data_IF_221375746661
#
_entry.id   IF_221375746661
#
_cell.length_a   1.000
_cell.length_b   1.000
_cell.length_c   1.000
_cell.angle_alpha   90.00
_cell.angle_beta   90.00
_cell.angle_gamma   90.00
#
_symmetry.space_group_name_H-M   'P 1'
#
loop_
_entity.id
_entity.type
_entity.pdbx_description
1 polymer ?
#
# COMPACT_ATOMS: atom_id res chain seq x y z
N UNK A 1 -30.57 4.63 9.92
CA UNK A 1 -30.30 5.84 10.12
C UNK A 1 -31.95 6.22 10.55
N UNK A 2 -33.32 6.27 10.43
CA UNK A 2 -34.05 6.61 10.58
C UNK A 2 -34.94 5.53 12.05
N UNK A 3 -34.43 4.65 12.31
CA UNK A 3 -34.24 3.35 13.58
C UNK A 3 -34.43 3.59 14.48
N UNK A 4 -32.77 4.08 14.27
CA UNK A 4 -31.83 4.74 15.44
C UNK A 4 -32.55 4.83 16.27
N UNK A 5 -32.56 4.70 17.78
CA UNK A 5 -32.62 5.87 19.42
C UNK A 5 -31.93 6.95 18.87
N UNK A 6 -32.70 7.71 19.41
CA UNK A 6 -32.02 9.71 19.51
C UNK A 6 -31.10 9.55 20.48
N UNK A 7 -30.97 8.90 21.68
CA UNK A 7 -29.67 8.48 22.16
C UNK A 7 -28.35 8.06 22.01
N UNK A 8 -28.33 7.13 21.15
CA UNK A 8 -27.31 6.64 20.51
C UNK A 8 -26.51 7.43 18.99
N UNK A 9 -27.30 8.36 18.57
CA UNK A 9 -27.29 9.42 17.29
C UNK A 9 -26.29 11.04 18.40
N UNK A 10 -26.67 11.17 19.52
CA UNK A 10 -25.60 12.23 19.91
C UNK A 10 -24.15 11.34 20.89
N UNK A 11 -24.22 9.90 20.47
CA UNK A 11 -22.75 9.52 21.38
C UNK A 11 -21.85 9.15 20.58
N UNK A 12 -20.96 8.61 20.48
CA UNK A 12 -19.02 8.05 20.00
C UNK A 12 -19.67 7.08 18.63
N UNK A 13 -20.93 6.39 18.82
CA UNK A 13 -21.58 5.11 17.59
C UNK A 13 -21.80 6.46 16.86
N UNK A 14 -22.12 7.37 16.51
CA UNK A 14 -23.18 8.03 15.63
C UNK A 14 -21.72 8.43 14.57
N UNK A 15 -20.54 9.33 15.42
CA UNK A 15 -19.23 9.67 14.20
C UNK A 15 -18.55 8.42 14.25
N UNK A 16 -18.94 7.19 14.51
CA UNK A 16 -18.54 5.47 13.88
C UNK A 16 -18.86 5.05 13.03
N UNK A 17 -20.24 5.69 12.93
CA UNK A 17 -21.21 5.08 11.72
C UNK A 17 -20.97 6.18 10.48
N UNK A 18 -20.66 7.60 10.96
CA UNK A 18 -20.83 8.17 9.61
C UNK A 18 -18.87 8.17 9.37
N UNK A 19 -18.17 8.03 10.28
CA UNK A 19 -16.91 7.68 9.72
C UNK A 19 -17.00 6.30 8.77
N UNK A 20 -17.61 5.03 9.25
CA UNK A 20 -17.86 3.69 8.50
C UNK A 20 -18.31 4.17 6.94
N UNK A 21 -19.45 5.14 7.07
CA UNK A 21 -20.34 5.37 5.93
C UNK A 21 -19.26 6.32 4.81
N UNK A 22 -18.91 7.05 5.46
CA UNK A 22 -17.77 7.97 4.50
C UNK A 22 -16.62 7.14 4.05
N UNK A 23 -15.93 6.38 4.72
CA UNK A 23 -14.76 5.54 4.48
C UNK A 23 -14.68 4.48 3.53
N UNK A 24 -16.27 3.75 3.62
CA UNK A 24 -16.15 2.33 3.38
C UNK A 24 -17.26 2.86 2.01
N UNK A 25 -18.34 3.48 1.92
CA UNK A 25 -19.16 3.56 0.34
C UNK A 25 -17.72 4.07 -0.72
N UNK A 26 -16.80 4.87 -0.52
CA UNK A 26 -16.00 5.10 -1.50
C UNK A 26 -15.30 3.92 -1.82
N UNK A 27 -15.36 3.01 -0.82
CA UNK A 27 -14.49 1.52 -1.51
C UNK A 27 -15.33 0.58 -1.89
N UNK A 28 -16.91 0.78 -1.62
CA UNK A 28 -17.38 0.07 -2.29
C UNK A 28 -17.61 0.37 -3.82
N UNK A 29 -18.06 1.45 -4.16
CA UNK A 29 -18.08 2.11 -5.69
C UNK A 29 -16.69 1.06 -6.71
N UNK A 30 -15.60 1.30 -5.85
CA UNK A 30 -14.34 0.75 -6.82
C UNK A 30 -14.62 -0.66 -6.45
N UNK A 31 -14.86 -1.76 -5.60
CA UNK A 31 -15.15 -2.96 -5.68
C UNK A 31 -16.12 -3.49 -6.37
N UNK A 32 -17.05 -2.64 -6.67
CA UNK A 32 -18.19 -2.75 -7.97
C UNK A 32 -17.60 -3.10 -9.50
N UNK A 33 -16.43 -2.08 -9.61
CA UNK A 33 -16.15 -1.69 -10.82
C UNK A 33 -15.28 -3.20 -10.92
N UNK A 34 -14.51 -3.50 -9.95
CA UNK A 34 -12.94 -4.67 -10.16
C UNK A 34 -14.35 -6.14 -9.85
N UNK A 35 -15.46 -6.22 -9.67
CA UNK A 35 -16.06 -7.06 -9.56
C UNK A 35 -16.57 -8.34 -10.84
N UNK A 36 -16.39 -7.59 -11.78
CA UNK A 36 -16.74 -8.42 -13.32
C UNK A 36 -15.60 -9.02 -13.34
N UNK A 37 -14.14 -8.27 -13.17
CA UNK A 37 -12.78 -8.78 -14.03
C UNK A 37 -12.29 -10.12 -13.08
N UNK A 38 -13.05 -10.07 -11.92
CA UNK A 38 -12.56 -11.19 -11.09
C UNK A 38 -13.09 -12.79 -11.52
N UNK A 39 -14.15 -12.83 -12.57
CA UNK A 39 -15.01 -13.76 -13.03
C UNK A 39 -14.04 -13.69 -14.78
N UNK A 40 -14.29 -13.13 -15.16
CA UNK A 40 -13.60 -12.80 -16.29
C UNK A 40 -12.25 -13.22 -16.19
N UNK A 41 -11.27 -12.83 -15.07
CA UNK A 41 -9.55 -13.56 -15.18
C UNK A 41 -9.35 -15.20 -15.26
N UNK A 42 -10.08 -16.11 -14.52
CA UNK A 42 -9.85 -17.45 -14.90
C UNK A 42 -10.32 -17.87 -16.07
N UNK A 43 -11.63 -17.51 -17.00
CA UNK A 43 -11.40 -17.68 -18.25
C UNK A 43 -10.75 -17.18 -19.03
N UNK A 44 -10.12 -15.67 -19.02
CA UNK A 44 -9.13 -15.58 -19.83
C UNK A 44 -7.67 -16.36 -19.55
N UNK A 45 -7.18 -16.75 -18.46
CA UNK A 45 -6.34 -17.41 -18.09
C UNK A 45 -5.92 -18.58 -18.74
N UNK A 46 -7.08 -19.22 -18.68
CA UNK A 46 -7.14 -20.46 -19.34
C UNK A 46 -7.35 -21.03 -21.17
N UNK A 47 -7.83 -19.72 -21.82
CA UNK A 47 -7.85 -19.53 -22.93
C UNK A 47 -6.33 -19.26 -23.39
N UNK A 48 -5.45 -17.78 -22.74
CA UNK A 48 -4.26 -17.77 -22.78
C UNK A 48 -3.38 -18.85 -22.76
N UNK A 49 -3.35 -19.70 -21.70
CA UNK A 49 -2.45 -20.76 -21.71
C UNK A 49 -2.63 -21.51 -22.21
N UNK A 50 -3.56 -22.24 -22.71
CA UNK A 50 -3.83 -22.87 -24.13
C UNK A 50 -3.44 -22.54 -25.25
N UNK A 51 -3.76 -21.40 -25.77
CA UNK A 51 -3.05 -20.76 -26.94
C UNK A 51 -1.44 -20.85 -26.82
N UNK A 52 -0.89 -20.46 -25.68
CA UNK A 52 0.41 -20.59 -25.48
C UNK A 52 0.95 -21.80 -25.53
N UNK A 53 0.67 -23.05 -24.87
CA UNK A 53 0.78 -24.11 -24.74
C UNK A 53 0.60 -24.79 -26.30
N UNK A 54 -0.55 -24.54 -27.05
CA UNK A 54 -0.05 -25.05 -29.02
C UNK A 54 0.71 -24.60 -29.51
N UNK A 55 1.41 -23.43 -29.20
CA UNK A 55 3.14 -22.62 -29.84
C UNK A 55 4.02 -22.68 -29.27
N UNK A 56 4.21 -23.09 -27.82
CA UNK A 56 5.22 -23.16 -27.44
C UNK A 56 5.70 -24.37 -26.74
N UNK A 57 4.53 -25.32 -26.06
CA UNK A 57 4.88 -26.58 -25.31
C UNK A 57 5.46 -26.43 -24.47
N UNK A 58 6.77 -27.00 -24.54
CA UNK A 58 7.74 -27.50 -23.10
C UNK A 58 7.98 -25.87 -22.62
N UNK A 59 8.29 -24.93 -23.39
CA UNK A 59 9.06 -23.76 -23.30
C UNK A 59 7.80 -23.04 -22.12
N UNK A 60 6.60 -23.22 -22.77
CA UNK A 60 5.47 -22.36 -21.71
C UNK A 60 5.73 -22.40 -19.93
N UNK A 61 6.09 -24.00 -19.57
CA UNK A 61 6.21 -23.93 -18.60
C UNK A 61 6.85 -23.19 -17.81
N UNK A 62 8.36 -22.78 -18.24
CA UNK A 62 9.35 -21.86 -17.73
C UNK A 62 8.30 -20.46 -17.36
N UNK A 63 8.18 -19.96 -18.17
CA UNK A 63 7.55 -18.94 -18.10
C UNK A 63 6.27 -18.51 -16.97
N UNK A 64 5.31 -19.48 -16.73
CA UNK A 64 4.58 -20.08 -15.88
C UNK A 64 5.04 -19.96 -14.19
N UNK A 65 6.48 -20.81 -14.50
CA UNK A 65 7.10 -20.85 -13.27
C UNK A 65 7.46 -19.28 -12.67
N UNK A 66 8.26 -18.83 -13.77
CA UNK A 66 8.66 -17.37 -13.40
C UNK A 66 7.66 -16.29 -13.36
N UNK A 67 6.51 -16.31 -13.56
CA UNK A 67 5.04 -15.50 -13.43
C UNK A 67 4.81 -16.42 -11.96
N UNK A 68 4.60 -17.41 -11.61
CA UNK A 68 3.93 -18.11 -10.15
C UNK A 68 4.88 -17.52 -9.44
N UNK A 69 5.98 -17.04 -9.50
CA UNK A 69 7.58 -16.96 -8.15
C UNK A 69 7.62 -15.48 -7.72
N UNK A 70 7.39 -14.68 -9.32
CA UNK A 70 7.00 -13.38 -9.16
C UNK A 70 6.03 -12.90 -8.56
N UNK A 71 4.75 -13.33 -8.45
CA UNK A 71 3.44 -12.92 -8.20
C UNK A 71 3.50 -13.36 -6.96
N UNK A 72 3.90 -14.47 -6.41
CA UNK A 72 3.68 -14.83 -4.93
C UNK A 72 4.25 -14.75 -3.73
N UNK A 73 5.52 -15.65 -3.78
CA UNK A 73 6.52 -14.93 -2.85
C UNK A 73 7.17 -14.14 -3.01
N UNK A 74 7.20 -13.32 -4.11
CA UNK A 74 7.80 -11.68 -4.32
C UNK A 74 7.22 -10.52 -3.32
N UNK A 75 5.83 -10.85 -4.16
CA UNK A 75 5.14 -9.76 -3.64
C UNK A 75 4.19 -10.04 -1.89
N UNK A 76 4.70 -11.56 -1.61
CA UNK A 76 4.45 -11.36 -0.10
C UNK A 76 4.87 -11.04 0.88
N UNK A 77 6.72 -11.45 0.08
CA UNK A 77 7.63 -10.45 1.25
C UNK A 77 7.55 -9.45 1.10
N UNK A 78 7.17 -8.53 0.05
CA UNK A 78 7.33 -7.01 0.09
C UNK A 78 5.76 -6.41 0.75
N UNK A 79 4.90 -7.00 0.44
CA UNK A 79 4.16 -6.69 1.57
C UNK A 79 4.33 -6.97 3.21
N UNK A 80 5.22 -8.16 3.34
CA UNK A 80 5.41 -7.79 4.71
C UNK A 80 6.58 -6.94 5.29
N UNK A 81 7.35 -6.25 4.11
CA UNK A 81 8.21 -5.02 4.63
C UNK A 81 7.26 -4.28 4.56
N UNK A 82 6.65 -3.51 3.51
CA UNK A 82 6.00 -2.76 3.78
C UNK A 82 4.64 -2.35 4.86
N UNK A 83 4.33 -3.72 5.52
CA UNK A 83 3.75 -3.53 6.65
C UNK A 83 4.26 -3.30 8.10
N UNK A 84 5.40 -3.43 7.78
CA UNK A 84 6.16 -3.09 8.70
C UNK A 84 6.77 -1.82 9.06
N UNK A 85 7.25 -0.88 7.46
CA UNK A 85 7.37 0.46 7.40
C UNK A 85 5.99 1.12 7.66
N UNK A 86 4.92 0.65 7.10
CA UNK A 86 3.67 1.46 7.97
C UNK A 86 3.78 1.72 9.53
N UNK A 87 3.57 0.46 10.11
CA UNK A 87 3.75 0.19 11.41
C UNK A 87 4.57 1.49 12.22
N UNK A 88 6.39 1.39 11.87
CA UNK A 88 6.90 2.12 11.79
C UNK A 88 6.59 3.77 11.51
N UNK A 89 5.93 4.57 10.31
CA UNK A 89 5.37 5.39 10.25
C UNK A 89 4.47 6.02 11.25
N UNK A 90 3.18 4.94 11.26
CA UNK A 90 2.62 5.47 11.89
C UNK A 90 3.09 5.50 13.21
N UNK A 91 4.18 5.00 13.86
CA UNK A 91 4.37 5.17 14.99
C UNK A 91 4.96 6.39 15.60
N UNK A 92 6.14 6.84 14.14
CA UNK A 92 6.93 8.29 13.84
C UNK A 92 5.64 9.57 14.06
N UNK A 93 4.61 9.07 13.28
CA UNK A 93 3.48 10.36 12.89
C UNK A 93 3.16 10.57 14.84
N UNK A 94 2.61 9.41 15.37
CA UNK A 94 2.35 9.85 16.65
C UNK A 94 3.26 10.55 17.38
N UNK A 95 4.40 10.18 17.40
CA UNK A 95 5.28 10.51 18.04
C UNK A 95 5.26 12.05 17.90
N UNK A 96 5.86 12.35 16.27
CA UNK A 96 5.48 14.39 15.93
C UNK A 96 4.23 14.90 16.58
N UNK A 97 2.80 14.06 16.82
CA UNK A 97 1.92 14.78 17.16
C UNK A 97 1.90 14.71 18.34
N UNK A 98 2.22 14.32 18.93
CA UNK A 98 2.58 14.49 20.76
C UNK A 98 3.35 15.47 20.82
N UNK A 99 4.48 15.66 20.40
CA UNK A 99 5.59 16.51 20.43
C UNK A 99 4.40 18.03 20.32
N UNK A 100 4.03 18.03 19.10
CA UNK A 100 3.28 19.33 18.66
C UNK A 100 2.40 19.73 19.65
N UNK A 101 1.28 18.67 20.43
CA UNK A 101 0.48 19.23 21.19
C UNK A 101 1.23 19.20 22.13
N UNK A 102 2.54 19.02 22.74
CA UNK A 102 2.60 19.76 24.53
C UNK A 102 3.58 20.97 23.71
N UNK A 103 4.31 21.51 22.86
CA UNK A 103 4.42 22.67 21.91
C UNK A 103 2.88 23.78 22.31
N UNK A 104 2.06 23.48 21.31
CA UNK A 104 0.79 24.15 21.67
C UNK A 104 0.31 24.29 23.21
N UNK A 105 0.39 23.59 23.95
CA UNK A 105 -0.25 23.35 25.25
C UNK A 105 0.85 23.96 25.73
N UNK A 106 2.16 25.02 25.96
CA UNK A 106 3.21 25.70 26.49
C UNK A 106 3.28 26.78 25.84
N UNK A 107 2.66 27.03 24.63
CA UNK A 107 2.72 28.19 23.96
C UNK A 107 3.57 29.58 24.44
N UNK A 108 2.31 30.14 25.36
CA UNK A 108 2.97 31.55 25.99
C UNK A 108 4.21 31.39 26.45
N UNK A 109 4.71 30.37 27.37
CA UNK A 109 5.71 30.17 27.67
C UNK A 109 7.31 30.22 26.86
N UNK A 110 7.07 29.24 25.94
CA UNK A 110 7.93 29.41 25.13
C UNK A 110 8.26 30.77 24.17
N UNK A 111 6.96 31.63 23.98
CA UNK A 111 6.85 32.66 23.58
C UNK A 111 7.23 33.55 24.13
N UNK A 112 7.09 33.92 25.61
CA UNK A 112 8.06 34.75 26.71
C UNK A 112 9.28 34.68 26.82
N UNK A 113 9.88 33.32 26.97
CA UNK A 113 11.24 33.28 26.92
C UNK A 113 12.07 32.92 25.69
N UNK A 114 11.59 33.66 24.81
CA UNK A 114 11.99 33.36 23.21
C UNK A 114 12.51 32.05 22.66
N UNK A 115 11.82 30.60 23.71
CA UNK A 115 12.64 29.74 23.02
C UNK A 115 12.00 28.93 21.85
N UNK A 116 11.55 29.69 21.04
CA UNK A 116 11.20 29.28 19.60
C UNK A 116 12.21 28.48 18.62
N UNK A 117 13.04 28.91 18.44
CA UNK A 117 14.08 28.10 17.87
C UNK A 117 14.77 26.82 18.45
N UNK A 118 14.85 26.48 19.78
CA UNK A 118 15.44 25.17 20.57
C UNK A 118 13.92 24.03 20.01
N UNK A 119 12.76 24.93 20.07
CA UNK A 119 11.71 23.54 19.74
C UNK A 119 11.24 23.21 18.48
N UNK A 120 11.93 24.59 17.66
CA UNK A 120 11.80 24.04 16.00
C UNK A 120 12.66 23.33 16.13
N UNK A 121 13.83 22.92 16.25
CA UNK A 121 14.88 22.16 15.99
C UNK A 121 14.09 20.87 16.72
N UNK A 122 14.06 21.01 17.70
CA UNK A 122 13.14 19.21 18.00
C UNK A 122 12.04 18.96 17.61
N UNK A 123 11.35 19.56 16.90
CA UNK A 123 9.88 19.30 15.96
C UNK A 123 10.67 18.70 14.68
N UNK A 124 11.38 19.34 14.41
CA UNK A 124 12.42 19.45 12.80
C UNK A 124 13.16 17.74 12.90
N UNK A 125 13.98 17.62 14.11
CA UNK A 125 14.78 16.60 14.54
C UNK A 125 13.42 15.10 14.42
N UNK A 126 11.95 15.30 14.82
CA UNK A 126 11.43 14.11 15.04
C UNK A 126 10.45 14.04 13.09
N UNK A 127 10.88 15.58 12.73
CA UNK A 127 9.72 15.65 10.99
C UNK A 127 11.05 14.55 10.32
N UNK A 128 12.51 14.52 10.58
CA UNK A 128 13.41 14.07 9.72
C UNK A 128 13.05 12.53 9.71
N UNK A 129 13.13 12.21 11.08
CA UNK A 129 13.31 10.37 11.15
C UNK A 129 11.51 10.20 10.00
N UNK A 130 10.81 11.11 10.76
CA UNK A 130 9.29 10.53 9.93
C UNK A 130 9.62 10.45 7.92
N UNK A 131 10.28 11.75 7.98
CA UNK A 131 10.52 11.63 6.11
C UNK A 131 11.55 10.41 5.97
N UNK A 132 12.33 9.92 6.79
CA UNK A 132 13.45 9.26 6.44
C UNK A 132 12.78 7.88 5.89
N UNK A 133 11.80 7.56 6.88
CA UNK A 133 11.07 6.12 7.21
C UNK A 133 9.84 6.07 5.45
N UNK A 134 9.25 6.96 5.37
CA UNK A 134 8.54 7.55 4.26
C UNK A 134 9.21 7.40 3.37
N UNK A 135 10.44 7.79 2.80
CA UNK A 135 11.49 8.09 1.76
C UNK A 135 11.76 6.26 1.68
N UNK A 136 12.28 5.63 2.75
CA UNK A 136 12.32 4.21 2.38
C UNK A 136 11.02 3.41 2.09
N UNK A 137 9.97 3.46 2.31
CA UNK A 137 8.66 2.90 1.73
C UNK A 137 8.25 3.71 0.56
N UNK A 138 8.39 4.81 -0.04
CA UNK A 138 8.28 4.91 -1.40
C UNK A 138 9.26 4.44 -2.41
N UNK A 139 10.73 4.48 -1.68
CA UNK A 139 11.82 4.32 -2.56
C UNK A 139 11.43 2.33 -3.01
N UNK A 140 10.48 1.56 -2.22
CA UNK A 140 10.25 -0.04 -2.03
C UNK A 140 9.49 0.10 -2.94
N UNK A 141 8.34 0.59 -2.60
CA UNK A 141 7.09 0.96 -3.62
C UNK A 141 7.58 0.93 -4.98
N UNK A 142 8.27 2.60 -5.06
CA UNK A 142 9.36 2.93 -6.57
C UNK A 142 9.60 1.23 -7.45
N UNK A 143 10.64 0.67 -6.40
CA UNK A 143 11.11 -0.52 -6.68
C UNK A 143 10.39 -1.72 -7.26
N UNK A 144 8.76 -1.83 -6.40
CA UNK A 144 8.10 -3.09 -6.58
C UNK A 144 7.16 -2.54 -8.23
N UNK A 145 7.00 -1.64 -8.17
CA UNK A 145 5.95 -1.07 -9.63
C UNK A 145 7.25 -1.62 -10.47
N UNK A 146 8.51 -0.47 -10.50
CA UNK A 146 8.95 -0.77 -11.56
C UNK A 146 9.62 -1.97 -11.92
N UNK A 147 10.14 -3.14 -11.10
CA UNK A 147 9.96 -4.44 -10.95
C UNK A 147 8.50 -5.40 -11.75
N UNK A 148 7.37 -5.13 -11.42
CA UNK A 148 6.41 -5.44 -12.16
C UNK A 148 6.20 -5.28 -13.72
N UNK A 149 6.12 -3.77 -13.91
CA UNK A 149 6.12 -3.44 -15.62
C UNK A 149 7.44 -3.72 -16.08
N UNK A 150 8.54 -4.13 -15.54
CA UNK A 150 9.58 -4.81 -16.21
C UNK A 150 9.25 -6.30 -16.59
N UNK A 151 8.45 -7.06 -15.61
CA UNK A 151 8.72 -8.38 -14.94
C UNK A 151 7.77 -9.35 -16.45
N UNK A 152 6.64 -8.40 -17.68
CA UNK A 152 6.59 -9.11 -18.46
C UNK A 152 7.84 -9.16 -20.16
N UNK A 153 8.46 -8.10 -20.01
CA UNK A 153 9.59 -8.48 -21.03
C UNK A 153 10.81 -9.06 -20.57
N UNK A 154 10.65 -9.72 -19.35
CA UNK A 154 11.92 -9.96 -18.88
C UNK A 154 11.20 -11.67 -19.22
N UNK A 155 9.70 -11.75 -18.77
CA UNK A 155 9.12 -13.65 -19.12
C UNK A 155 9.47 -13.89 -20.20
N UNK A 156 8.78 -12.52 -21.54
CA UNK A 156 8.62 -13.00 -22.68
C UNK A 156 10.31 -13.61 -23.42
N UNK A 157 11.41 -12.53 -22.73
CA UNK A 157 12.70 -13.19 -23.28
C UNK A 157 13.09 -14.05 -23.28
N UNK A 158 12.88 -14.79 -21.63
CA UNK A 158 13.16 -16.29 -21.27
C UNK A 158 12.67 -16.71 -22.22
N UNK A 159 11.28 -17.08 -22.37
CA UNK A 159 10.23 -17.65 -22.47
C UNK A 159 10.75 -18.03 -24.60
N UNK A 160 11.13 -16.70 -24.57
CA UNK A 160 11.56 -17.09 -26.55
C UNK A 160 12.88 -17.81 -26.47
N UNK A 161 13.94 -17.79 -25.40
CA UNK A 161 15.29 -18.31 -25.42
C UNK A 161 14.82 -19.82 -24.91
N UNK A 162 14.21 -19.94 -24.13
CA UNK A 162 13.90 -21.42 -23.94
C UNK A 162 13.73 -21.90 -24.87
N UNK A 163 12.59 -21.41 -25.84
CA UNK A 163 11.71 -22.01 -26.73
C UNK A 163 13.00 -22.57 -28.17
N UNK A 164 14.03 -21.55 -28.40
CA UNK A 164 14.58 -21.57 -29.53
C UNK A 164 15.73 -22.42 -29.11
N UNK A 165 16.18 -22.95 -28.03
CA UNK A 165 17.20 -23.40 -26.99
C UNK A 165 16.98 -25.33 -27.12
N UNK A 166 15.53 -25.16 -26.93
CA UNK A 166 14.86 -26.97 -26.73
C UNK A 166 14.40 -26.98 -27.95
#
# INVERSE_FOLDING_TARGET
VLRLSINSLNGPVSGKIMNLLSNDVGRFDVCFLYLPYVMIAPIQLTIVMYLIWEHVQMASLIGLFLIIIQTIPLNAYVAKIVKKLRSKIAFRVDERMRVMNEILTGIQVIKMYCWEKPFYKIMSCTRQHEISTLTSLYYLRAWHRTSYTNSDRFILFLTVTAYVLS
#
